data_IF_831433365275
#
_entry.id   IF_831433365275
#
_cell.length_a   1.000
_cell.length_b   1.000
_cell.length_c   1.000
_cell.angle_alpha   90.00
_cell.angle_beta   90.00
_cell.angle_gamma   90.00
#
_symmetry.space_group_name_H-M   'P 1'
#
loop_
_entity.id
_entity.type
_entity.pdbx_description
1 polymer ?
#
# COMPACT_ATOMS: atom_id res chain seq x y z
N UNK A 1 17.85 4.86 6.37
CA UNK A 1 16.55 5.32 6.81
C UNK A 1 16.13 5.23 5.56
N UNK A 2 14.93 4.15 5.13
CA UNK A 2 14.13 4.65 3.66
C UNK A 2 12.62 5.05 4.46
N UNK A 3 12.65 5.75 3.21
CA UNK A 3 11.32 6.31 3.66
C UNK A 3 9.87 5.24 2.56
N UNK A 4 8.42 4.79 2.39
CA UNK A 4 8.16 3.82 2.20
C UNK A 4 6.45 4.89 2.46
N UNK A 5 5.81 5.07 0.97
CA UNK A 5 4.89 5.04 0.62
C UNK A 5 3.59 3.93 0.87
N UNK A 6 2.97 3.89 1.19
CA UNK A 6 1.88 2.59 0.92
C UNK A 6 0.74 2.92 1.07
N UNK A 7 -0.44 2.04 0.11
CA UNK A 7 -1.51 1.83 0.47
C UNK A 7 -2.48 0.56 0.55
N UNK A 8 -2.91 0.43 1.76
CA UNK A 8 -3.54 -1.14 1.76
C UNK A 8 -4.31 -1.86 0.44
N UNK A 9 -4.91 -0.67 0.09
CA UNK A 9 -6.38 -1.47 -1.25
C UNK A 9 -4.55 -1.51 -2.38
N UNK A 10 -3.18 -1.21 -2.22
CA UNK A 10 -2.81 -1.47 -3.46
C UNK A 10 -1.79 -2.51 -3.29
N UNK A 11 -2.08 -3.46 -4.16
CA UNK A 11 -1.65 -4.63 -4.81
C UNK A 11 0.01 -5.02 -4.71
N UNK A 12 -0.31 -3.92 -5.48
CA UNK A 12 1.93 -4.09 -5.47
C UNK A 12 2.37 -3.68 -3.91
N UNK A 13 2.07 -2.97 -3.35
CA UNK A 13 1.97 -2.29 -1.99
C UNK A 13 1.93 -3.82 -0.56
N UNK A 14 0.74 -4.71 -0.99
CA UNK A 14 0.60 -5.73 -0.36
C UNK A 14 2.22 -6.71 -0.53
N UNK A 15 2.54 -6.54 -2.03
CA UNK A 15 3.42 -8.02 -2.62
C UNK A 15 4.86 -6.86 -2.29
N UNK A 16 5.17 -6.30 -1.57
CA UNK A 16 5.87 -5.10 -1.27
C UNK A 16 6.73 -6.09 0.00
N UNK A 17 5.72 -5.82 1.13
CA UNK A 17 5.90 -6.08 2.09
C UNK A 17 6.64 -6.63 2.71
N UNK A 18 6.79 -7.98 2.13
CA UNK A 18 7.58 -9.34 2.79
C UNK A 18 9.22 -8.89 2.25
N UNK A 19 9.15 -8.42 1.14
CA UNK A 19 10.40 -8.46 0.41
C UNK A 19 10.96 -7.27 1.12
N UNK A 20 10.69 -5.94 1.35
CA UNK A 20 10.94 -4.60 1.60
C UNK A 20 11.50 -5.05 3.69
N UNK A 21 10.57 -5.67 4.23
CA UNK A 21 11.07 -5.57 5.42
C UNK A 21 12.41 -7.11 5.79
N UNK A 22 12.38 -8.00 4.54
CA UNK A 22 13.60 -9.00 4.67
C UNK A 22 14.94 -7.73 4.32
N UNK A 23 14.58 -7.20 3.08
CA UNK A 23 15.93 -6.48 2.85
C UNK A 23 15.93 -5.41 4.11
N UNK A 24 15.10 -4.60 4.88
CA UNK A 24 15.04 -4.02 6.15
C UNK A 24 16.02 -4.34 7.15
N UNK A 25 15.92 -5.58 7.46
CA UNK A 25 16.28 -6.44 8.29
C UNK A 25 17.66 -7.40 7.81
N UNK A 26 18.56 -7.39 6.60
CA UNK A 26 19.42 -7.39 6.25
C UNK A 26 20.12 -7.23 6.52
N UNK A 27 19.62 -5.72 6.11
CA UNK A 27 20.88 -4.43 6.00
C UNK A 27 20.67 -3.12 7.11
N UNK A 28 20.23 -3.82 8.22
CA UNK A 28 19.79 -3.61 9.90
C UNK A 28 19.75 -1.45 9.09
N UNK A 29 18.54 -1.21 7.88
CA UNK A 29 17.83 -0.26 7.32
C UNK A 29 16.30 0.10 8.08
N UNK A 30 16.08 1.37 9.27
CA UNK A 30 14.74 1.43 9.73
C UNK A 30 14.21 2.22 8.45
N UNK A 31 12.56 1.53 8.25
CA UNK A 31 11.73 2.41 7.69
C UNK A 31 10.38 3.58 8.54
N UNK A 32 10.79 4.18 7.43
CA UNK A 32 9.59 5.62 7.73
C UNK A 32 8.85 5.14 6.81
N UNK A 33 6.99 4.83 7.30
CA UNK A 33 6.30 4.89 6.85
C UNK A 33 5.00 5.53 6.59
N UNK A 34 5.01 5.98 5.06
CA UNK A 34 3.73 6.70 4.92
C UNK A 34 2.24 6.55 3.71
N UNK A 35 1.49 7.19 4.34
CA UNK A 35 0.07 6.89 3.93
C UNK A 35 0.24 7.59 2.13
N UNK A 36 -0.30 6.65 1.36
CA UNK A 36 -0.73 7.23 -0.14
C UNK A 36 -2.07 6.83 -0.45
N UNK A 37 -3.10 7.62 -1.43
CA UNK A 37 -3.93 6.90 -1.88
C UNK A 37 -3.40 6.65 -3.58
N UNK A 38 -3.90 5.41 -3.47
CA UNK A 38 -4.25 4.75 -5.02
C UNK A 38 -5.29 4.14 -5.32
N UNK A 39 -5.12 4.12 -7.25
CA UNK A 39 -6.19 3.25 -7.85
C UNK A 39 -5.95 1.95 -7.56
N UNK A 40 -6.87 0.93 -7.10
CA UNK A 40 -7.64 -0.36 -8.01
C UNK A 40 -8.42 -0.20 -8.77
N UNK A 41 -8.24 -1.22 -9.96
CA UNK A 41 -8.79 -0.74 -10.80
C UNK A 41 -10.15 -2.11 -10.42
N UNK A 42 -11.42 -1.98 -10.55
CA UNK A 42 -12.66 -2.76 -10.71
C UNK A 42 -12.06 -3.75 -11.72
N UNK A 43 -12.77 -4.99 -11.38
CA UNK A 43 -12.99 -6.39 -12.50
C UNK A 43 -13.75 -5.85 -13.36
N UNK A 44 -13.26 -5.67 -14.74
CA UNK A 44 -13.92 -4.66 -15.82
C UNK A 44 -14.22 -6.59 -16.61
N UNK A 45 -15.90 -6.42 -16.76
CA UNK A 45 -16.24 -7.74 -17.34
C UNK A 45 -16.25 -7.60 -18.81
N UNK A 46 -16.15 -8.58 -19.96
CA UNK A 46 -16.28 -8.15 -21.58
C UNK A 46 -17.72 -7.84 -21.63
N UNK A 47 -17.82 -6.95 -22.17
CA UNK A 47 -18.80 -6.33 -23.03
C UNK A 47 -18.57 -7.21 -24.45
N UNK A 48 -20.20 -7.18 -25.32
CA UNK A 48 -20.35 -7.55 -26.78
C UNK A 48 -19.49 -6.69 -27.29
N UNK A 49 -19.99 -6.11 -27.52
CA UNK A 49 -19.64 -4.33 -28.17
C UNK A 49 -18.89 -3.02 -27.63
N UNK A 50 -17.44 -3.99 -27.05
CA UNK A 50 -16.72 -3.25 -26.55
C UNK A 50 -15.96 -1.84 -27.79
N UNK A 51 -15.97 -1.04 -27.35
CA UNK A 51 -14.85 0.08 -27.91
C UNK A 51 -13.27 -0.73 -27.89
N UNK A 52 -12.41 -0.18 -29.15
CA UNK A 52 -11.26 -0.58 -28.79
C UNK A 52 -10.42 0.04 -27.21
N UNK A 53 -10.49 1.40 -26.99
CA UNK A 53 -10.34 1.51 -25.94
C UNK A 53 -11.05 1.15 -24.00
N UNK A 54 -11.89 0.30 -24.56
CA UNK A 54 -12.73 -0.66 -23.27
C UNK A 54 -12.12 -1.65 -23.53
N UNK A 55 -12.07 -2.23 -24.15
CA UNK A 55 -11.14 -3.81 -24.23
C UNK A 55 -9.75 -3.48 -23.68
N UNK A 56 -8.92 -2.02 -24.54
CA UNK A 56 -7.40 -2.09 -23.97
C UNK A 56 -7.46 -1.80 -22.34
N UNK A 57 -8.30 -0.98 -21.53
CA UNK A 57 -8.16 -0.85 -20.34
C UNK A 57 -9.06 -2.51 -19.80
N UNK A 58 -9.89 -2.90 -20.10
CA UNK A 58 -10.08 -4.20 -19.43
C UNK A 58 -8.99 -5.29 -19.63
N UNK A 59 -8.87 -5.32 -20.78
CA UNK A 59 -7.30 -6.43 -21.23
C UNK A 59 -6.03 -6.15 -20.39
N UNK A 60 -5.30 -4.75 -20.58
CA UNK A 60 -4.23 -4.46 -19.11
C UNK A 60 -4.93 -4.33 -17.90
N UNK A 61 -5.95 -4.27 -17.47
CA UNK A 61 -6.61 -4.85 -16.00
C UNK A 61 -6.43 -5.98 -15.66
N UNK A 62 -6.63 -6.46 -16.69
CA UNK A 62 -6.55 -8.56 -16.31
C UNK A 62 -5.16 -9.05 -16.54
N UNK A 63 -4.68 -8.22 -17.12
CA UNK A 63 -2.81 -8.48 -17.19
C UNK A 63 -2.27 -8.52 -15.70
N UNK A 64 -2.50 -7.00 -15.22
CA UNK A 64 -2.13 -6.69 -14.73
C UNK A 64 -2.52 -7.47 -13.18
N UNK A 65 -3.93 -7.53 -13.07
CA UNK A 65 -4.50 -8.54 -12.12
C UNK A 65 -3.34 -10.25 -12.24
N UNK A 66 -3.51 -10.53 -13.14
CA UNK A 66 -2.39 -12.15 -13.46
C UNK A 66 -1.05 -11.93 -13.08
N UNK A 67 -0.91 -10.60 -13.55
CA UNK A 67 1.07 -10.83 -12.38
C UNK A 67 0.71 -10.67 -11.25
N UNK A 68 -0.15 -10.16 -10.24
CA UNK A 68 0.19 -9.58 -9.05
C UNK A 68 -0.60 -11.09 -8.48
N UNK A 69 -1.42 -12.31 -8.91
CA UNK A 69 -1.50 -13.19 -8.50
C UNK A 69 -0.64 -14.45 -8.81
N UNK A 70 0.19 -13.91 -9.93
CA UNK A 70 1.55 -14.84 -10.37
C UNK A 70 2.44 -14.58 -9.22
N UNK A 71 3.35 -13.40 -9.13
CA UNK A 71 3.79 -12.98 -7.51
C UNK A 71 3.30 -13.40 -5.96
N UNK A 72 2.14 -13.45 -5.76
CA UNK A 72 1.50 -13.84 -4.80
C UNK A 72 1.82 -15.37 -4.16
N UNK A 73 1.96 -16.18 -5.69
CA UNK A 73 1.76 -17.53 -5.66
C UNK A 73 3.03 -17.90 -5.39
N UNK A 74 4.21 -17.17 -5.72
CA UNK A 74 5.41 -17.05 -6.23
C UNK A 74 6.31 -16.98 -4.50
N UNK A 75 5.46 -16.05 -3.50
CA UNK A 75 5.48 -15.81 -2.14
C UNK A 75 4.79 -16.55 -1.52
N UNK A 76 3.72 -17.41 -1.88
CA UNK A 76 3.00 -18.14 -1.02
C UNK A 76 2.17 -17.45 -0.23
N UNK A 77 1.87 -16.08 -0.44
CA UNK A 77 0.55 -15.11 -0.27
C UNK A 77 -0.12 -15.27 -0.28
N UNK A 78 -1.68 -15.20 0.28
CA UNK A 78 -2.62 -15.80 -0.22
C UNK A 78 -3.53 -13.85 -0.45
N UNK A 79 -3.73 -14.25 -1.69
CA UNK A 79 -4.06 -12.74 -2.31
C UNK A 79 -5.71 -12.89 -2.80
N UNK A 80 -7.01 -12.52 -2.55
CA UNK A 80 -8.13 -11.87 -3.21
C UNK A 80 -8.19 -10.49 -3.50
N UNK A 81 -8.72 -10.02 -4.19
CA UNK A 81 -9.20 -8.91 -5.39
C UNK A 81 -10.49 -8.86 -4.56
N UNK A 82 -10.51 -7.88 -3.98
CA UNK A 82 -12.02 -7.13 -3.70
C UNK A 82 -12.94 -6.81 -4.52
N UNK A 83 -14.09 -6.83 -5.03
CA UNK A 83 -14.87 -6.34 -6.11
C UNK A 83 -16.35 -5.71 -5.75
N UNK A 84 -16.52 -4.81 -5.71
CA UNK A 84 -15.83 -2.95 -6.03
C UNK A 84 -14.40 -3.56 -4.89
N UNK A 85 -13.86 -2.88 -5.16
CA UNK A 85 -12.54 -1.91 -4.53
C UNK A 85 -13.33 -0.93 -3.48
N UNK A 86 -13.59 -1.00 -2.22
CA UNK A 86 -13.62 0.08 -0.90
C UNK A 86 -12.16 0.83 -0.74
N UNK A 87 -12.98 2.17 -0.37
CA UNK A 87 -11.89 2.80 0.24
C UNK A 87 -11.03 1.77 1.64
N UNK A 88 -9.87 2.83 1.78
CA UNK A 88 -9.11 2.36 3.25
C UNK A 88 -8.75 3.30 3.41
N UNK A 89 -8.86 5.09 3.79
CA UNK A 89 -8.83 6.31 4.13
C UNK A 89 -8.75 6.18 6.00
N UNK A 90 -9.71 4.96 6.13
CA UNK A 90 -9.27 4.89 8.09
C UNK A 90 -8.83 4.28 8.43
N UNK A 91 -7.97 3.53 7.57
CA UNK A 91 -6.92 2.71 7.88
C UNK A 91 -5.38 3.50 7.57
N UNK A 92 -5.49 4.42 6.35
CA UNK A 92 -4.44 5.06 6.31
C UNK A 92 -4.30 6.06 6.81
N UNK A 93 -5.69 6.53 7.51
CA UNK A 93 -5.86 7.89 8.66
C UNK A 93 -5.19 7.04 9.85
N UNK A 94 -5.58 6.41 10.16
CA UNK A 94 -4.70 4.85 11.45
C UNK A 94 -3.16 5.45 11.49
N UNK A 95 -2.33 4.99 10.46
CA UNK A 95 -1.61 4.87 9.73
C UNK A 95 -0.55 6.48 9.97
N UNK A 96 -1.34 7.36 9.65
CA UNK A 96 -0.82 8.51 9.89
C UNK A 96 -0.83 9.22 11.37
N UNK A 97 -1.58 8.59 11.74
CA UNK A 97 -1.29 8.49 13.25
C UNK A 97 -0.37 7.77 14.45
N UNK A 98 -0.27 6.75 14.06
CA UNK A 98 0.77 6.15 14.61
C UNK A 98 2.24 6.45 14.19
N UNK A 99 2.31 7.11 13.02
CA UNK A 99 3.39 7.60 12.40
C UNK A 99 3.60 8.73 13.22
N UNK A 100 2.83 9.95 13.08
CA UNK A 100 2.65 11.15 13.54
C UNK A 100 3.44 11.02 15.70
N UNK A 101 2.64 10.13 16.19
CA UNK A 101 3.30 9.49 17.49
C UNK A 101 4.56 8.87 17.90
N UNK A 102 5.11 8.57 16.62
CA UNK A 102 6.39 7.95 17.10
C UNK A 102 6.50 6.68 17.00
N UNK A 103 5.32 5.82 17.03
CA UNK A 103 4.87 4.63 17.53
C UNK A 103 5.39 4.20 16.28
N UNK A 104 5.59 2.55 16.60
CA UNK A 104 6.08 1.52 15.15
C UNK A 104 4.55 1.02 14.77
N UNK A 105 4.47 0.73 13.67
CA UNK A 105 3.17 0.67 13.01
C UNK A 105 3.09 -0.47 12.01
N UNK A 106 4.20 -1.43 12.31
CA UNK A 106 4.96 -2.91 11.72
C UNK A 106 3.55 -3.68 11.85
N UNK A 107 2.87 -3.66 13.04
CA UNK A 107 1.89 -4.59 13.74
C UNK A 107 0.31 -4.15 12.69
N UNK A 108 0.14 -2.94 12.78
CA UNK A 108 -0.93 -2.20 12.44
C UNK A 108 -0.84 -2.64 10.66
N UNK A 109 0.32 -2.18 10.28
CA UNK A 109 0.39 -2.31 8.34
C UNK A 109 0.12 -3.82 8.16
N UNK A 110 0.69 -5.03 9.26
CA UNK A 110 0.95 -6.26 8.63
C UNK A 110 -0.73 -7.03 8.88
N UNK A 111 -1.69 -6.52 10.12
CA UNK A 111 -3.14 -6.72 10.29
C UNK A 111 -4.21 -6.26 9.35
N UNK A 112 -3.84 -5.00 9.01
CA UNK A 112 -4.84 -4.09 7.92
C UNK A 112 -4.79 -4.68 6.05
N UNK A 113 -3.24 -4.82 6.06
CA UNK A 113 -2.70 -5.53 4.34
C UNK A 113 -3.56 -7.20 4.33
N UNK A 114 -3.34 -7.68 5.50
CA UNK A 114 -4.01 -9.08 5.92
C UNK A 114 -5.39 -8.87 5.59
N UNK A 115 -6.16 -8.30 6.62
CA UNK A 115 -7.60 -8.11 6.53
C UNK A 115 -8.07 -7.73 5.60
N UNK A 116 -7.42 -6.72 4.18
CA UNK A 116 -8.11 -6.35 2.84
C UNK A 116 -8.19 -7.66 2.26
N UNK A 117 -6.43 -7.97 2.00
CA UNK A 117 -6.51 -8.89 1.22
C UNK A 117 -7.04 -10.23 1.06
N UNK A 118 -6.92 -10.51 2.15
CA UNK A 118 -7.31 -12.14 2.74
C UNK A 118 -8.54 -12.15 3.99
N UNK A 119 -9.24 -11.34 4.60
CA UNK A 119 -10.38 -11.13 5.04
C UNK A 119 -11.88 -10.59 4.50
N UNK A 120 -11.55 -9.97 3.30
CA UNK A 120 -12.38 -8.75 2.66
C UNK A 120 -13.09 -8.11 3.67
N UNK A 121 -12.10 -7.49 4.70
CA UNK A 121 -12.63 -6.52 5.70
C UNK A 121 -12.91 -5.17 4.95
N UNK A 122 -13.68 -4.06 5.43
CA UNK A 122 -13.51 -2.60 4.69
C UNK A 122 -13.09 -1.78 6.06
N UNK A 123 -11.43 -1.37 5.41
CA UNK A 123 -10.44 -0.37 5.72
C UNK A 123 -11.09 0.87 5.92
N UNK A 124 -12.30 1.30 5.50
CA UNK A 124 -13.02 2.73 5.45
C UNK A 124 -13.67 2.62 6.35
N UNK A 125 -14.30 1.35 7.60
CA UNK A 125 -15.14 1.25 9.10
C UNK A 125 -13.57 1.52 9.83
N UNK A 126 -14.44 2.56 10.84
CA UNK A 126 -13.74 3.14 11.89
C UNK A 126 -13.91 2.01 13.00
N UNK A 127 -14.35 1.07 13.24
CA UNK A 127 -14.49 -0.09 14.00
C UNK A 127 -13.97 -1.23 13.56
N UNK A 128 -14.34 -1.09 12.03
CA UNK A 128 -13.16 -2.51 11.82
C UNK A 128 -11.68 -2.47 12.22
N UNK A 129 -11.27 -0.93 11.56
CA UNK A 129 -9.71 -0.93 11.80
C UNK A 129 -9.38 -0.29 13.23
N UNK A 130 -10.30 -0.17 14.10
CA UNK A 130 -9.81 0.07 15.84
C UNK A 130 -9.82 -1.58 16.13
N UNK A 131 -10.38 -2.42 15.34
CA UNK A 131 -10.16 -3.82 16.33
C UNK A 131 -8.62 -4.85 15.51
N UNK A 132 -8.09 -3.69 14.41
CA UNK A 132 -7.01 -4.45 14.31
C UNK A 132 -5.79 -4.63 15.45
N UNK A 133 -4.83 -5.43 15.13
CA UNK A 133 -3.78 -5.34 15.86
C UNK A 133 -2.83 -3.98 15.71
N UNK A 134 -2.41 -3.53 16.70
CA UNK A 134 -1.53 -2.41 16.75
C UNK A 134 -2.18 -1.30 16.21
N UNK A 135 -3.52 -1.43 16.05
CA UNK A 135 -4.52 0.36 15.87
C UNK A 135 -4.19 1.10 16.91
N UNK A 136 -4.07 2.46 16.38
CA UNK A 136 -4.38 3.70 17.85
C UNK A 136 -5.37 3.72 17.95
N UNK A 137 -5.61 4.10 18.84
CA UNK A 137 -6.49 4.83 19.63
C UNK A 137 -6.54 6.49 18.34
N UNK A 138 -7.48 6.19 18.19
CA UNK A 138 -7.88 7.35 16.82
C UNK A 138 -8.76 8.16 17.57
N UNK A 139 -8.66 10.28 16.68
CA UNK A 139 -9.04 10.63 16.95
C UNK A 139 -10.69 10.61 16.72
N UNK A 140 -11.27 11.80 16.92
CA UNK A 140 -12.32 11.64 15.73
C UNK A 140 -12.07 11.43 14.06
N UNK A 141 -13.37 10.88 13.41
CA UNK A 141 -12.87 10.48 12.09
C UNK A 141 -12.69 11.63 11.12
N UNK A 142 -13.25 12.77 11.65
CA UNK A 142 -12.89 13.93 10.67
C UNK A 142 -11.74 14.17 10.76
N UNK A 143 -11.17 14.07 12.15
CA UNK A 143 -9.74 14.55 12.65
C UNK A 143 -8.78 13.87 12.13
N UNK A 144 -8.87 12.31 12.12
CA UNK A 144 -7.89 11.87 11.32
C UNK A 144 -8.09 11.80 10.15
N UNK A 145 -9.44 11.97 9.17
CA UNK A 145 -8.88 12.23 7.99
C UNK A 145 -8.58 13.20 7.42
N UNK A 146 -8.92 14.47 8.40
CA UNK A 146 -7.70 15.59 7.79
C UNK A 146 -6.24 15.40 8.10
N UNK A 147 -6.03 14.76 8.53
CA UNK A 147 -4.25 13.96 8.79
C UNK A 147 -3.95 13.56 7.71
N UNK A 148 -4.41 12.39 6.88
CA UNK A 148 -4.71 12.09 6.57
C UNK A 148 -4.40 12.73 5.12
N UNK A 149 -5.66 13.58 5.03
CA UNK A 149 -5.12 14.61 3.34
C UNK A 149 -4.27 15.51 3.91
N UNK A 150 -3.66 15.71 4.88
CA UNK A 150 -2.19 16.64 5.04
C UNK A 150 -1.24 15.81 4.55
N UNK A 151 -0.96 14.48 4.87
CA UNK A 151 -0.46 13.35 4.33
C UNK A 151 0.23 13.19 2.74
N UNK A 152 -1.11 12.92 2.31
CA UNK A 152 -1.12 12.71 0.56
C UNK A 152 -0.95 14.18 0.05
N UNK A 153 -1.41 15.60 0.56
CA UNK A 153 -1.16 16.52 -0.03
C UNK A 153 0.46 17.07 0.05
N UNK A 154 1.05 16.59 0.98
CA UNK A 154 2.58 16.71 1.37
C UNK A 154 3.05 15.72 0.04
N UNK A 155 2.65 14.36 0.10
CA UNK A 155 3.36 13.84 -0.73
C UNK A 155 3.58 13.79 -1.63
N UNK A 156 1.96 14.34 -2.75
CA UNK A 156 2.14 15.26 -3.92
C UNK A 156 2.68 16.25 -4.12
N UNK A 157 2.83 17.33 -3.14
CA UNK A 157 4.13 18.01 -3.01
C UNK A 157 5.28 17.97 -3.21
N UNK A 158 5.67 16.74 -3.12
CA UNK A 158 7.21 15.94 -3.05
C UNK A 158 7.21 15.30 -4.39
N UNK A 159 6.30 15.19 -5.93
CA UNK A 159 6.04 14.22 -6.71
C UNK A 159 5.63 13.39 -6.24
N UNK A 160 5.29 12.40 -5.52
CA UNK A 160 4.96 11.09 -4.89
C UNK A 160 3.13 10.43 -5.13
N UNK A 161 3.18 9.87 -6.21
CA UNK A 161 1.80 9.97 -6.72
C UNK A 161 1.34 8.39 -7.07
N UNK A 162 2.09 7.60 -6.66
CA UNK A 162 2.19 5.81 -6.69
C UNK A 162 2.33 4.81 -5.63
N UNK A 163 1.81 3.79 -5.30
CA UNK A 163 2.27 2.79 -4.15
C UNK A 163 2.57 1.77 -4.82
N UNK A 164 4.29 1.00 -4.41
CA UNK A 164 4.76 1.53 -3.30
C UNK A 164 5.83 2.34 -4.17
N UNK A 165 6.35 3.57 -3.03
CA UNK A 165 7.35 4.21 -3.74
C UNK A 165 7.92 4.04 -2.82
N UNK A 166 9.35 4.21 -3.20
CA UNK A 166 10.17 4.22 -1.78
C UNK A 166 11.28 5.32 -2.36
N UNK A 167 11.28 6.08 -1.39
CA UNK A 167 12.55 7.53 -1.28
C UNK A 167 13.61 7.17 -0.37
N UNK A 168 14.87 6.94 -0.94
CA UNK A 168 16.59 6.52 -0.51
C UNK A 168 17.23 8.10 -1.28
N UNK A 169 18.11 8.47 -0.20
CA UNK A 169 18.80 9.55 -0.57
C UNK A 169 18.47 10.32 -1.19
N UNK A 170 16.95 10.87 -1.26
CA UNK A 170 15.90 11.89 -1.96
C UNK A 170 15.96 11.26 -3.63
N UNK A 171 16.13 10.09 -3.53
CA UNK A 171 15.75 9.21 -5.22
C UNK A 171 14.33 8.70 -4.97
N UNK A 172 13.74 8.93 -5.74
CA UNK A 172 12.41 7.86 -6.33
C UNK A 172 12.34 6.58 -6.78
N UNK A 173 12.19 5.80 -6.07
CA UNK A 173 12.04 4.80 -6.34
C UNK A 173 10.75 4.04 -6.70
N UNK A 174 9.85 3.74 -7.74
CA UNK A 174 8.24 3.22 -7.76
C UNK A 174 8.44 2.11 -7.94
N UNK A 175 7.85 0.86 -7.33
CA UNK A 175 7.54 -0.42 -7.40
C UNK A 175 8.75 -1.17 -6.45
N UNK A 176 8.54 -2.23 -6.19
CA UNK A 176 9.41 -3.62 -5.34
C UNK A 176 10.18 -4.04 -6.12
N UNK A 177 10.37 -3.75 -7.38
CA UNK A 177 11.18 -4.31 -8.43
C UNK A 177 12.50 -3.35 -8.26
N UNK A 178 12.45 -2.02 -7.88
CA UNK A 178 14.00 -1.24 -7.29
C UNK A 178 14.00 -2.01 -6.41
N UNK A 179 14.03 -2.88 -5.45
CA UNK A 179 14.58 -3.26 -3.90
C UNK A 179 16.07 -3.72 -4.42
N UNK A 180 16.64 -4.49 -5.23
CA UNK A 180 17.75 -4.88 -5.57
C UNK A 180 18.66 -3.28 -6.06
N UNK A 181 17.75 -2.50 -6.67
CA UNK A 181 18.74 -1.20 -6.44
C UNK A 181 19.19 -0.72 -5.29
N UNK A 182 18.12 -0.55 -4.84
CA UNK A 182 17.61 0.27 -3.38
C UNK A 182 18.65 -0.60 -2.63
N UNK A 183 18.72 -1.82 -2.37
CA UNK A 183 19.89 -2.63 -1.41
C UNK A 183 21.35 -2.51 -1.86
N UNK A 184 21.62 -2.33 -3.12
CA UNK A 184 23.17 -1.40 -3.45
C UNK A 184 23.40 -0.09 -2.93
N UNK A 185 22.68 0.69 -2.90
CA UNK A 185 22.71 1.69 -2.40
C UNK A 185 22.43 2.15 -1.26
N UNK A 186 21.96 1.11 -0.40
CA UNK A 186 21.89 0.97 1.07
C UNK A 186 23.35 0.21 1.74
N UNK A 187 23.96 -0.30 0.58
CA UNK A 187 24.80 -0.89 0.95
C UNK A 187 26.06 -0.50 2.54
N UNK A 188 26.55 -0.82 3.12
CA UNK A 188 27.51 -0.35 3.96
C UNK A 188 28.93 -0.18 3.72
N UNK A 189 29.83 0.72 3.28
CA UNK A 189 30.45 1.18 2.67
C UNK A 189 32.02 0.10 3.09
#
# INVERSE_FOLDING_TARGET
MIDLYIDFKCPASYLALQPTLAMSDKLDVAISWHALRSHQAPLLQEKPDEEVGERHRRVRALARQKTHMLYAGVQNLPMQFRDPPTSADMALAALCVLTARGDDPLAFITAAFSAYWTGDADLDDGDIVAALSGAPALPDAESARRQLEAALKQSEESGIFTSPTYVVNEQIFVGRENLPWISEILQPA
#
